data_IF_286543991828
#
_entry.id   IF_286543991828
#
_cell.length_a   1.000
_cell.length_b   1.000
_cell.length_c   1.000
_cell.angle_alpha   90.00
_cell.angle_beta   90.00
_cell.angle_gamma   90.00
#
_symmetry.space_group_name_H-M   'P 1'
#
loop_
_entity.id
_entity.type
_entity.pdbx_description
1 polymer ?
#
# COMPACT_ATOMS: atom_id res chain seq x y z
N UNK A 1 -22.23 -0.11 16.39
CA UNK A 1 -21.11 -0.61 16.35
C UNK A 1 -20.49 -1.14 14.85
N UNK A 2 -19.71 -0.46 14.27
CA UNK A 2 -19.56 -0.91 12.86
C UNK A 2 -17.78 -1.24 12.78
N UNK A 3 -17.33 -2.76 12.84
CA UNK A 3 -15.90 -2.96 12.65
C UNK A 3 -15.34 -3.19 11.17
N UNK A 4 -14.01 -3.49 11.15
CA UNK A 4 -13.49 -3.78 9.90
C UNK A 4 -12.66 -4.00 10.13
N UNK A 5 -11.73 -5.15 9.19
CA UNK A 5 -10.14 -5.45 9.31
C UNK A 5 -9.84 -5.71 7.88
N UNK A 6 -8.54 -4.57 7.57
CA UNK A 6 -8.26 -4.67 6.49
C UNK A 6 -6.67 -5.12 6.25
N UNK A 7 -6.15 -5.93 5.64
CA UNK A 7 -5.04 -6.52 5.46
C UNK A 7 -3.92 -5.94 5.03
N UNK A 8 -2.93 -5.45 5.16
CA UNK A 8 -2.07 -4.61 4.60
C UNK A 8 -0.23 -4.84 5.45
N UNK A 9 0.51 -4.44 4.86
CA UNK A 9 2.13 -4.95 4.85
C UNK A 9 2.98 -4.22 5.19
N UNK A 10 4.39 -4.11 6.12
CA UNK A 10 5.45 -2.89 6.44
C UNK A 10 6.64 -3.92 6.11
N UNK A 11 7.15 -3.44 5.36
CA UNK A 11 8.84 -3.80 4.88
C UNK A 11 9.46 -3.42 6.07
N UNK A 12 10.04 -4.45 6.44
CA UNK A 12 11.26 -4.63 7.97
C UNK A 12 12.73 -4.58 7.44
N UNK A 13 13.38 -3.89 6.73
CA UNK A 13 15.04 -4.26 6.21
C UNK A 13 14.35 -5.37 5.59
N UNK A 14 14.60 -6.53 5.07
CA UNK A 14 14.83 -7.41 4.02
C UNK A 14 13.47 -8.50 4.41
N UNK A 15 12.79 -8.19 5.70
CA UNK A 15 11.50 -8.74 5.67
C UNK A 15 10.33 -8.18 5.73
N UNK A 16 9.09 -8.84 5.63
CA UNK A 16 7.65 -7.98 5.27
C UNK A 16 6.34 -8.59 6.79
N UNK A 17 6.37 -7.84 7.15
CA UNK A 17 5.42 -8.56 8.07
C UNK A 17 4.07 -7.74 7.64
N UNK A 18 2.89 -8.62 7.81
CA UNK A 18 1.69 -8.33 7.77
C UNK A 18 0.78 -7.69 8.85
N UNK A 19 0.40 -6.57 8.47
CA UNK A 19 0.03 -5.39 9.23
C UNK A 19 -1.93 -5.56 9.40
N UNK A 20 -2.47 -5.83 10.18
CA UNK A 20 -3.64 -5.83 10.20
C UNK A 20 -4.40 -3.99 10.30
N UNK A 21 -4.83 -3.81 9.95
CA UNK A 21 -5.80 -2.44 9.89
C UNK A 21 -7.19 -2.30 10.19
N UNK A 22 -7.41 -2.35 11.68
CA UNK A 22 -8.95 -2.76 12.57
C UNK A 22 -9.18 -1.04 12.27
N UNK A 23 -10.71 -0.96 11.96
CA UNK A 23 -11.38 0.38 12.30
C UNK A 23 -12.68 -0.07 13.05
N UNK A 24 -12.82 0.70 13.85
CA UNK A 24 -14.06 0.86 14.78
C UNK A 24 -14.76 2.35 14.82
N UNK A 25 -16.30 2.19 14.18
CA UNK A 25 -16.86 3.52 14.43
C UNK A 25 -17.93 3.20 15.03
N UNK A 26 -17.87 3.70 15.86
CA UNK A 26 -18.57 4.08 16.94
C UNK A 26 -19.65 5.56 17.61
N UNK A 27 -21.00 5.29 17.62
CA UNK A 27 -21.25 6.81 18.50
C UNK A 27 -20.03 7.15 20.00
N UNK A 28 -20.00 8.98 19.71
CA UNK A 28 -19.27 9.21 20.37
C UNK A 28 -18.67 10.72 20.15
N UNK A 29 -17.80 11.42 20.61
CA UNK A 29 -17.61 12.78 20.42
C UNK A 29 -16.54 12.52 19.16
N UNK A 30 -17.00 13.16 18.47
CA UNK A 30 -16.15 13.42 17.13
C UNK A 30 -14.85 13.31 17.31
N UNK A 31 -14.07 11.81 16.68
CA UNK A 31 -12.61 11.82 16.98
C UNK A 31 -12.08 11.07 15.71
N UNK A 32 -10.74 11.25 15.33
CA UNK A 32 -10.41 10.07 14.46
C UNK A 32 -8.90 10.09 15.01
N UNK A 33 -8.95 8.83 15.78
CA UNK A 33 -7.51 8.29 16.52
C UNK A 33 -6.68 7.29 16.32
N UNK A 34 -5.56 7.36 15.95
CA UNK A 34 -4.84 5.92 15.35
C UNK A 34 -4.55 5.23 16.31
N UNK A 35 -3.88 4.23 16.54
CA UNK A 35 -3.23 3.05 17.63
C UNK A 35 -2.28 2.42 17.39
N UNK A 36 -1.63 2.15 17.73
CA UNK A 36 -0.12 1.20 17.63
C UNK A 36 1.13 1.83 17.93
N UNK A 37 2.55 1.08 17.17
CA UNK A 37 3.51 1.93 16.50
C UNK A 37 3.97 2.14 15.33
N UNK A 38 3.39 3.85 15.86
CA UNK A 38 3.56 4.58 14.54
C UNK A 38 4.17 5.71 14.51
N UNK A 39 4.86 5.80 13.27
CA UNK A 39 5.82 6.91 13.09
C UNK A 39 5.07 8.19 12.91
N UNK A 40 5.49 9.35 13.11
CA UNK A 40 4.84 10.45 12.33
C UNK A 40 4.14 10.65 11.26
N UNK A 41 4.53 10.20 10.24
CA UNK A 41 3.46 10.14 9.05
C UNK A 41 2.66 9.21 9.02
N UNK A 42 2.73 8.20 9.49
CA UNK A 42 1.85 7.34 9.45
C UNK A 42 0.79 8.19 10.89
N UNK A 43 1.09 9.02 11.94
CA UNK A 43 -0.35 9.28 12.77
C UNK A 43 -0.93 10.75 11.57
N UNK A 44 -0.53 11.12 10.81
CA UNK A 44 -0.50 12.05 9.86
C UNK A 44 -1.20 11.88 8.84
N UNK A 45 -1.43 10.53 8.32
CA UNK A 45 -2.62 9.77 7.25
C UNK A 45 -4.27 9.81 8.39
N UNK A 46 -4.30 10.24 9.34
CA UNK A 46 -5.62 10.25 9.42
C UNK A 46 -6.16 11.79 9.29
N UNK A 47 -5.79 12.79 9.11
CA UNK A 47 -6.32 14.00 8.36
C UNK A 47 -5.55 14.21 6.78
N UNK A 48 -4.77 13.33 6.72
CA UNK A 48 -4.77 12.56 4.88
C UNK A 48 -6.37 11.92 4.26
N UNK A 49 -6.50 11.05 4.97
CA UNK A 49 -7.89 10.21 5.02
C UNK A 49 -8.62 10.45 5.03
N UNK A 50 -9.20 11.36 6.19
CA UNK A 50 -10.16 12.28 6.51
C UNK A 50 -10.57 13.20 5.30
N UNK A 51 -9.60 13.78 4.84
CA UNK A 51 -9.74 14.61 3.67
C UNK A 51 -10.22 14.38 2.53
N UNK A 52 -9.19 13.02 1.99
CA UNK A 52 -9.68 12.13 0.57
C UNK A 52 -11.15 11.54 0.48
N UNK A 53 -11.48 10.88 1.83
CA UNK A 53 -12.36 10.39 1.86
C UNK A 53 -13.60 11.59 1.56
N UNK A 54 -14.03 12.73 2.06
CA UNK A 54 -15.02 13.85 1.80
C UNK A 54 -14.96 14.27 0.53
N UNK A 55 -13.47 14.39 -0.01
CA UNK A 55 -12.97 15.40 -1.66
C UNK A 55 -13.41 13.99 -2.44
N UNK A 56 -13.44 12.69 -2.14
CA UNK A 56 -14.57 11.69 -2.96
C UNK A 56 -15.48 11.04 -2.93
N UNK A 57 -16.18 12.45 -2.42
CA UNK A 57 -18.21 12.32 -2.30
C UNK A 57 -18.20 12.03 -1.22
N UNK A 58 -17.41 11.18 -0.43
CA UNK A 58 -18.56 10.42 0.44
C UNK A 58 -18.57 11.02 2.02
N UNK A 59 -19.06 10.78 2.86
CA UNK A 59 -19.45 11.59 4.14
C UNK A 59 -19.15 11.27 4.97
N UNK A 60 -18.30 11.53 6.17
CA UNK A 60 -17.32 11.12 7.30
C UNK A 60 -18.57 12.08 8.28
N UNK A 61 -19.38 10.33 9.08
CA UNK A 61 -20.21 10.88 10.52
C UNK A 61 -19.11 11.49 11.50
N UNK A 62 -20.08 12.57 12.20
CA UNK A 62 -19.55 13.05 13.10
C UNK A 62 -19.74 12.29 14.62
N UNK A 63 -18.74 11.08 14.24
CA UNK A 63 -18.50 9.79 15.07
C UNK A 63 -17.41 9.67 15.26
N UNK A 64 -16.92 9.07 16.22
CA UNK A 64 -15.80 8.20 17.11
C UNK A 64 -15.08 7.40 15.87
N UNK A 65 -13.75 7.77 15.73
CA UNK A 65 -13.41 6.46 14.50
C UNK A 65 -11.73 6.20 15.42
N UNK A 66 -11.72 4.86 15.29
CA UNK A 66 -10.66 4.42 15.88
C UNK A 66 -10.17 3.84 14.83
N UNK A 67 -8.60 3.76 14.52
CA UNK A 67 -7.62 2.90 13.93
C UNK A 67 -6.57 2.57 14.49
N UNK A 68 -6.76 1.18 14.50
CA UNK A 68 -5.47 -0.08 15.23
C UNK A 68 -4.74 -0.36 14.08
N UNK A 69 -3.54 -0.29 14.09
CA UNK A 69 -2.21 -1.01 12.87
C UNK A 69 -1.74 -1.73 13.86
N UNK A 70 -2.39 -3.69 14.20
CA UNK A 70 -1.83 -4.61 14.59
C UNK A 70 -1.09 -4.83 13.50
N UNK A 71 0.20 -5.75 14.32
CA UNK A 71 0.84 -5.53 15.85
C UNK A 71 1.65 -4.14 16.36
N UNK A 72 1.32 -4.41 17.60
CA UNK A 72 1.91 -2.88 17.88
C UNK A 72 3.50 -3.41 18.29
N UNK A 73 3.94 -4.41 17.79
CA UNK A 73 5.33 -4.26 17.89
C UNK A 73 6.22 -4.21 17.03
N UNK A 74 4.96 -3.94 15.46
CA UNK A 74 5.85 -3.67 14.29
C UNK A 74 5.91 -2.19 14.10
N UNK A 75 6.85 -1.75 13.93
CA UNK A 75 6.98 -0.33 13.47
C UNK A 75 6.55 0.13 12.22
N UNK A 76 5.77 0.99 12.16
CA UNK A 76 4.76 1.12 10.66
C UNK A 76 5.26 2.71 10.16
N UNK A 77 5.67 2.51 9.45
CA UNK A 77 6.25 4.00 8.66
C UNK A 77 5.80 4.39 7.14
N UNK A 78 6.34 5.72 7.02
CA UNK A 78 5.52 5.81 5.40
C UNK A 78 3.79 6.01 5.08
N UNK A 79 3.79 6.82 4.24
CA UNK A 79 2.09 6.82 3.81
C UNK A 79 1.53 5.81 3.29
N UNK A 80 2.27 4.63 3.09
CA UNK A 80 1.79 3.23 2.45
C UNK A 80 0.02 2.26 3.11
N UNK A 81 -0.06 3.22 4.37
CA UNK A 81 -1.07 3.10 4.92
C UNK A 81 -2.64 3.77 4.73
N UNK A 82 -2.17 4.50 4.20
CA UNK A 82 -3.05 6.01 3.73
C UNK A 82 -4.36 4.61 3.24
N UNK A 83 -4.22 4.33 1.93
CA UNK A 83 -5.19 3.38 1.38
C UNK A 83 -5.80 2.36 2.08
N UNK A 84 -5.23 1.62 3.18
CA UNK A 84 -5.63 0.42 3.84
C UNK A 84 -6.59 1.32 5.40
N UNK A 85 -6.08 2.03 5.76
CA UNK A 85 -6.75 3.06 6.80
C UNK A 85 -8.31 3.50 5.93
N UNK A 86 -8.59 4.14 5.01
CA UNK A 86 -9.39 4.26 4.13
C UNK A 86 -9.97 3.46 4.05
N UNK A 87 -10.04 2.41 3.23
CA UNK A 87 -10.61 1.36 3.02
C UNK A 87 -11.20 0.43 4.28
N UNK A 88 -10.67 0.58 5.40
CA UNK A 88 -11.02 0.10 6.86
C UNK A 88 -12.25 1.19 7.58
N UNK A 89 -11.74 2.27 7.18
CA UNK A 89 -12.86 3.15 7.68
C UNK A 89 -14.31 2.92 6.33
N UNK A 90 -14.11 2.95 5.67
CA UNK A 90 -15.23 3.03 4.69
C UNK A 90 -16.01 1.71 4.97
N UNK A 91 -15.19 0.61 5.09
CA UNK A 91 -16.56 -0.64 4.95
C UNK A 91 -16.41 -0.99 6.66
N UNK A 92 -16.16 -0.09 7.39
CA UNK A 92 -16.74 -0.04 8.55
C UNK A 92 -17.96 0.36 8.57
N UNK A 93 -17.93 1.59 8.01
CA UNK A 93 -19.16 2.85 7.51
C UNK A 93 -20.06 2.22 6.14
N UNK A 94 -19.88 0.80 6.02
CA UNK A 94 -20.58 0.13 4.93
C UNK A 94 -20.85 0.95 3.58
N UNK A 95 -19.48 1.44 3.13
CA UNK A 95 -19.32 1.98 1.50
C UNK A 95 -18.72 1.41 0.84
N UNK A 96 -18.37 0.10 1.59
CA UNK A 96 -17.51 -0.92 0.73
C UNK A 96 -18.02 -2.15 1.54
N UNK A 97 -18.31 -3.14 0.88
CA UNK A 97 -18.56 -4.56 1.24
C UNK A 97 -17.20 -4.87 2.28
N UNK A 98 -17.56 -5.46 3.89
CA UNK A 98 -16.56 -6.27 3.91
C UNK A 98 -16.24 -7.47 3.11
N UNK A 99 -16.69 -8.53 2.77
CA UNK A 99 -16.37 -9.25 1.93
C UNK A 99 -15.71 -9.32 0.33
N UNK A 100 -15.41 -8.47 0.15
CA UNK A 100 -14.71 -7.63 -0.87
C UNK A 100 -13.16 -7.43 -0.53
N UNK A 101 -13.22 -7.52 0.88
CA UNK A 101 -11.73 -6.91 1.44
C UNK A 101 -11.26 -8.78 2.04
N UNK A 102 -11.94 -9.51 2.01
CA UNK A 102 -11.42 -10.62 2.83
C UNK A 102 -10.29 -11.60 2.05
N UNK A 103 -9.21 -11.44 2.21
CA UNK A 103 -8.34 -12.41 1.80
C UNK A 103 -7.22 -11.24 0.91
N UNK A 104 -7.63 -10.21 0.69
CA UNK A 104 -7.04 -8.81 0.34
C UNK A 104 -6.41 -8.22 1.02
N UNK A 105 -4.45 -8.28 0.51
CA UNK A 105 -3.86 -7.12 1.00
C UNK A 105 -4.34 -5.43 0.45
N UNK A 106 -3.44 -4.57 0.87
CA UNK A 106 -4.05 -3.08 0.67
C UNK A 106 -2.87 -2.28 0.95
N UNK A 107 -2.76 -1.53 -0.03
CA UNK A 107 -1.26 -1.09 0.05
C UNK A 107 -1.29 0.48 -0.68
N UNK A 108 -0.98 1.60 -0.65
CA UNK A 108 -0.92 3.20 -1.36
C UNK A 108 -1.35 4.02 -0.29
N UNK A 109 -0.68 5.15 -0.62
CA UNK A 109 -0.25 6.34 -0.32
C UNK A 109 -1.95 7.05 -1.10
N UNK A 110 -2.55 7.98 0.02
CA UNK A 110 -3.35 8.67 -1.13
C UNK A 110 -3.56 9.96 -0.57
N UNK A 111 -3.39 10.81 -1.55
CA UNK A 111 -3.43 12.42 -1.62
C UNK A 111 -5.29 12.79 -1.33
N UNK A 112 -5.04 14.51 -0.86
CA UNK A 112 -6.34 14.78 -0.74
C UNK A 112 -7.05 14.79 -1.48
N UNK A 113 -7.04 14.71 -2.56
CA UNK A 113 -8.24 14.54 -3.65
C UNK A 113 -8.88 13.34 -3.82
N UNK A 114 -8.08 12.31 -3.24
CA UNK A 114 -8.58 11.20 -3.24
C UNK A 114 -7.70 10.12 -4.26
N UNK A 115 -6.58 10.46 -5.09
CA UNK A 115 -6.08 10.15 -5.91
C UNK A 115 -4.82 8.90 -5.18
N UNK A 116 -4.72 7.91 -5.81
CA UNK A 116 -3.94 6.39 -5.16
C UNK A 116 -2.59 7.13 -5.92
N UNK A 117 -1.47 7.16 -4.67
CA UNK A 117 0.06 7.09 -5.31
C UNK A 117 0.36 5.91 -4.89
N UNK A 118 1.72 5.74 -5.98
CA UNK A 118 3.02 4.63 -5.75
C UNK A 118 3.39 4.86 -4.57
N UNK A 119 3.96 3.63 -3.99
CA UNK A 119 4.61 3.43 -2.89
C UNK A 119 5.97 2.00 -3.24
N UNK A 120 6.63 2.45 -2.14
CA UNK A 120 8.10 1.43 -2.21
C UNK A 120 7.79 0.06 -1.67
N UNK A 121 8.62 -0.80 -1.90
CA UNK A 121 9.03 -2.03 -1.69
C UNK A 121 7.13 -3.24 -2.18
N UNK A 122 6.91 -2.90 -2.98
CA UNK A 122 5.59 -3.55 -3.74
C UNK A 122 5.82 -4.73 -3.74
N UNK A 123 6.70 -5.23 -4.79
CA UNK A 123 7.26 -6.96 -4.84
C UNK A 123 7.26 -7.42 -3.66
N UNK A 124 8.32 -7.29 -2.94
CA UNK A 124 8.26 -8.44 -1.36
C UNK A 124 6.56 -8.16 -0.18
N UNK A 125 6.14 -6.90 -0.77
CA UNK A 125 4.66 -7.33 0.38
C UNK A 125 3.53 -8.08 -0.96
N UNK A 126 3.59 -8.13 -1.92
CA UNK A 126 2.82 -8.76 -2.63
C UNK A 126 3.61 -10.58 -2.82
N UNK A 127 4.66 -10.78 -2.70
CA UNK A 127 5.26 -11.81 -2.12
C UNK A 127 4.60 -12.67 -0.74
N UNK A 128 4.83 -11.79 -0.10
CA UNK A 128 4.29 -11.98 1.60
C UNK A 128 2.83 -12.46 1.72
N UNK A 129 1.87 -11.37 1.14
CA UNK A 129 0.53 -11.56 1.03
C UNK A 129 -0.09 -13.01 0.04
N UNK A 130 1.08 -13.20 -0.90
CA UNK A 130 0.79 -14.25 -1.40
C UNK A 130 0.74 -15.47 -0.40
N UNK A 131 2.35 -15.41 -0.04
CA UNK A 131 2.31 -16.87 1.25
C UNK A 131 1.74 -16.97 2.20
N UNK A 132 0.96 -15.78 2.65
CA UNK A 132 0.54 -15.54 3.87
C UNK A 132 -1.68 -15.78 3.40
N UNK A 133 -1.55 -16.26 2.15
CA UNK A 133 -2.64 -16.65 1.40
C UNK A 133 -3.76 -16.17 1.01
N UNK A 134 -3.13 -14.73 0.95
CA UNK A 134 -3.73 -13.54 0.44
C UNK A 134 -4.13 -14.07 -1.37
N UNK A 135 -5.22 -14.08 -1.81
CA UNK A 135 -5.79 -13.99 -3.28
C UNK A 135 -6.05 -13.16 -4.12
N UNK A 136 -5.74 -11.83 -3.60
CA UNK A 136 -5.49 -10.54 -4.16
C UNK A 136 -4.67 -9.19 -3.70
N UNK A 137 -4.17 -8.39 -4.20
CA UNK A 137 -3.75 -7.50 -3.78
C UNK A 137 -4.01 -5.92 -4.33
N UNK A 138 -4.56 -5.08 -3.88
CA UNK A 138 -5.14 -3.88 -4.43
C UNK A 138 -3.90 -3.05 -3.88
N UNK A 139 -3.26 -2.49 -5.01
CA UNK A 139 -2.30 -1.75 -5.21
C UNK A 139 -1.98 -0.13 -6.03
N UNK A 140 -1.50 0.72 -6.04
CA UNK A 140 -1.81 1.88 -6.75
C UNK A 140 -1.34 1.46 -8.25
N UNK A 141 -1.94 2.12 -9.62
CA UNK A 141 -2.11 1.44 -10.71
C UNK A 141 -0.13 2.26 -10.75
N UNK A 142 0.49 2.94 -10.51
CA UNK A 142 2.01 3.24 -10.71
C UNK A 142 2.74 1.82 -10.29
N UNK A 143 2.28 1.11 -9.44
CA UNK A 143 3.04 -0.21 -9.05
C UNK A 143 2.55 -1.81 -9.48
N UNK A 144 1.79 -1.24 -10.62
CA UNK A 144 1.16 -2.20 -11.49
C UNK A 144 1.97 -3.40 -12.28
N UNK A 145 2.74 -2.88 -12.84
CA UNK A 145 3.78 -3.61 -13.37
C UNK A 145 5.08 -4.28 -12.14
N UNK A 146 5.40 -4.09 -11.26
CA UNK A 146 5.84 -4.74 -10.46
C UNK A 146 4.85 -5.59 -9.06
N UNK A 147 3.54 -5.21 -9.16
CA UNK A 147 2.80 -6.13 -8.30
C UNK A 147 2.65 -7.47 -9.48
N UNK A 148 2.46 -7.14 -10.62
CA UNK A 148 2.24 -8.24 -11.59
C UNK A 148 3.56 -9.34 -11.99
N UNK A 149 4.74 -8.73 -11.25
CA UNK A 149 5.99 -9.89 -11.52
C UNK A 149 5.98 -11.17 -10.32
N UNK A 150 4.68 -10.97 -9.34
CA UNK A 150 4.04 -12.19 -8.51
C UNK A 150 3.53 -13.23 -9.08
N UNK A 151 3.47 -13.85 -9.49
CA UNK A 151 2.15 -15.58 -10.25
C UNK A 151 1.41 -16.03 -8.66
N UNK A 152 0.29 -16.19 -9.49
CA UNK A 152 -0.41 -16.94 -8.46
C UNK A 152 -1.11 -15.78 -7.44
N UNK A 153 -1.14 -14.71 -7.52
CA UNK A 153 -1.98 -13.38 -6.42
C UNK A 153 -2.77 -12.62 -7.65
N UNK A 154 -3.91 -12.28 -7.64
CA UNK A 154 -4.56 -11.46 -8.46
C UNK A 154 -4.30 -9.74 -8.23
N UNK A 155 -3.93 -9.10 -9.12
CA UNK A 155 -3.68 -7.65 -8.67
C UNK A 155 -4.63 -6.92 -9.11
N UNK A 156 -5.11 -5.97 -8.28
CA UNK A 156 -5.99 -5.08 -9.00
C UNK A 156 -5.31 -3.38 -8.53
N UNK A 157 -5.04 -3.00 -9.87
CA UNK A 157 -4.28 -1.67 -10.06
C UNK A 157 -5.33 -0.59 -9.29
N UNK A 158 -5.39 0.36 -8.71
CA UNK A 158 -6.01 1.68 -8.34
C UNK A 158 -5.68 2.66 -8.36
N UNK A 159 -6.13 3.85 -8.98
CA UNK A 159 -5.78 5.55 -9.52
C UNK A 159 -6.34 6.62 -8.63
N UNK A 160 -7.73 5.82 -7.55
CA UNK A 160 -8.77 6.61 -7.15
C UNK A 160 -9.24 5.84 -6.62
N UNK A 161 -9.44 6.50 -5.34
CA UNK A 161 -10.85 6.05 -4.03
C UNK A 161 -11.65 6.03 -4.59
N UNK A 162 -12.55 7.21 -5.02
CA UNK A 162 -13.70 6.42 -5.72
C UNK A 162 -14.36 5.55 -6.42
N UNK A 163 -13.48 5.30 -7.50
CA UNK A 163 -13.37 4.67 -8.17
C UNK A 163 -12.99 2.79 -7.80
N UNK A 164 -12.38 3.09 -6.89
CA UNK A 164 -12.35 1.92 -5.88
C UNK A 164 -13.17 1.15 -5.79
N UNK A 165 -13.59 2.77 -4.83
CA UNK A 165 -15.30 1.74 -3.97
C UNK A 165 -15.99 1.38 -4.85
N UNK A 166 -16.51 2.20 -6.13
CA UNK A 166 -17.44 1.65 -7.15
C UNK A 166 -17.04 0.28 -6.98
N UNK A 167 -16.02 0.22 -7.83
CA UNK A 167 -15.49 -1.54 -8.64
C UNK A 167 -15.61 -2.34 -7.41
N UNK A 168 -15.08 -2.05 -5.65
CA UNK A 168 -15.63 -2.75 -4.82
C UNK A 168 -16.92 -3.13 -4.35
N UNK A 169 -18.27 -2.40 -4.71
CA UNK A 169 -20.13 -2.48 -4.68
C UNK A 169 -19.96 -3.31 -6.51
N UNK A 170 -19.72 -3.51 -6.53
CA UNK A 170 -19.30 -4.88 -7.98
C UNK A 170 -20.04 -3.47 -9.44
N UNK A 171 -19.49 -2.74 -9.38
CA UNK A 171 -19.05 -1.65 -10.76
C UNK A 171 -17.93 -2.26 -11.17
N UNK A 172 -17.93 -2.91 -12.20
CA UNK A 172 -16.87 -3.69 -13.08
C UNK A 172 -16.25 -2.23 -14.22
N UNK A 173 -17.21 -1.82 -14.49
CA UNK A 173 -16.93 -1.19 -15.42
C UNK A 173 -15.96 0.21 -15.24
N UNK A 174 -15.75 0.74 -14.01
CA UNK A 174 -14.79 1.64 -13.96
C UNK A 174 -13.21 1.55 -13.59
N UNK A 175 -12.94 0.11 -13.81
CA UNK A 175 -11.74 -0.56 -13.68
C UNK A 175 -11.00 -0.72 -15.21
N UNK A 176 -12.49 -1.59 -15.92
CA UNK A 176 -11.47 -2.33 -17.32
C UNK A 176 -11.73 -0.15 -18.25
N UNK A 177 -12.12 0.67 -17.97
CA UNK A 177 -12.02 2.08 -19.30
C UNK A 177 -10.88 1.94 -19.86
N UNK A 178 -9.58 1.80 -18.89
CA UNK A 178 -8.49 1.98 -19.36
C UNK A 178 -7.73 0.72 -20.37
N UNK A 179 -8.26 -0.35 -20.21
CA UNK A 179 -8.04 -1.68 -21.20
C UNK A 179 -7.88 -1.50 -22.88
N UNK A 180 -8.61 -0.20 -23.41
CA UNK A 180 -8.68 -0.30 -24.72
C UNK A 180 -7.81 0.74 -25.60
N UNK A 181 -6.70 1.67 -24.86
CA UNK A 181 -6.12 2.92 -25.26
C UNK A 181 -4.19 2.35 -25.00
N UNK A 182 -4.03 1.07 -24.22
CA UNK A 182 -2.87 1.13 -24.35
C UNK A 182 -2.19 -0.18 -24.73
N UNK A 183 -2.29 -0.85 -25.75
CA UNK A 183 -1.43 -1.81 -26.29
C UNK A 183 -0.46 -0.92 -26.97
N UNK A 184 0.82 -1.32 -26.46
CA UNK A 184 2.00 -0.61 -27.11
C UNK A 184 2.72 0.22 -26.12
N UNK A 185 2.96 0.01 -25.10
CA UNK A 185 4.54 0.10 -24.35
C UNK A 185 4.77 -0.68 -23.21
N UNK A 186 5.53 -1.80 -23.68
CA UNK A 186 6.55 -2.37 -23.08
C UNK A 186 7.72 -1.96 -23.78
N UNK A 187 7.92 -0.70 -23.50
CA UNK A 187 9.31 0.26 -22.90
C UNK A 187 9.98 -0.48 -21.44
N UNK A 188 10.72 -0.90 -21.86
CA UNK A 188 12.09 -1.43 -21.46
C UNK A 188 12.25 -1.04 -20.20
N UNK A 189 11.45 -0.98 -18.76
CA UNK A 189 12.00 -1.13 -17.75
C UNK A 189 13.34 -0.25 -17.34
N UNK A 190 14.03 -1.20 -18.21
CA UNK A 190 15.58 -1.74 -18.04
C UNK A 190 16.54 -0.38 -18.45
N UNK A 191 16.17 0.47 -19.79
CA UNK A 191 16.62 1.28 -20.00
C UNK A 191 17.14 3.11 -19.88
N UNK A 192 16.60 3.31 -18.79
CA UNK A 192 16.71 4.52 -17.97
C UNK A 192 17.79 4.41 -16.88
N UNK A 193 18.91 5.11 -17.25
CA UNK A 193 20.17 5.11 -16.70
C UNK A 193 20.70 4.06 -15.68
N UNK A 194 21.68 3.69 -16.67
CA UNK A 194 23.00 2.36 -15.79
C UNK A 194 23.54 3.09 -14.85
N UNK A 195 22.81 3.28 -13.60
CA UNK A 195 23.49 3.59 -12.18
C UNK A 195 24.30 2.32 -12.44
N UNK A 196 25.64 2.73 -11.91
CA UNK A 196 27.17 2.09 -11.92
C UNK A 196 27.69 2.37 -10.84
N UNK A 197 28.34 1.46 -9.91
CA UNK A 197 28.61 1.82 -8.63
C UNK A 197 30.12 2.62 -9.00
N UNK A 198 30.59 2.97 -10.36
CA UNK A 198 31.52 3.50 -10.69
C UNK A 198 30.78 5.57 -9.92
N UNK A 199 29.97 5.72 -10.27
CA UNK A 199 28.80 6.99 -9.89
C UNK A 199 29.21 7.02 -8.21
N UNK A 200 29.33 6.11 -7.63
CA UNK A 200 29.61 6.25 -5.92
C UNK A 200 31.05 6.77 -6.01
N UNK A 201 31.34 7.43 -5.67
CA UNK A 201 32.66 8.20 -4.84
C UNK A 201 32.99 7.44 -3.29
N UNK A 202 33.71 6.29 -3.57
CA UNK A 202 34.39 5.61 -1.97
C UNK A 202 33.54 4.36 -2.13
N UNK A 203 33.62 4.04 -0.83
CA UNK A 203 32.63 2.89 -0.12
C UNK A 203 33.69 1.43 -0.99
N UNK A 204 34.79 1.61 -1.32
CA UNK A 204 35.08 0.61 -2.20
C UNK A 204 34.89 -0.92 -1.48
N UNK A 205 34.76 -1.21 -0.11
CA UNK A 205 34.66 -2.35 1.05
C UNK A 205 33.00 -2.69 0.34
N UNK A 206 32.30 -1.87 0.20
CA UNK A 206 30.40 -1.90 0.10
C UNK A 206 30.53 -2.83 -1.39
N UNK A 207 30.90 -2.22 -1.98
CA UNK A 207 31.03 -2.06 -3.76
C UNK A 207 31.70 -3.47 -3.96
N UNK A 208 32.69 -4.04 -3.31
CA UNK A 208 33.24 -5.37 -3.89
C UNK A 208 32.27 -5.97 -3.01
N UNK A 209 31.88 -5.79 -1.93
CA UNK A 209 30.74 -6.92 -1.29
C UNK A 209 29.39 -7.05 -2.09
N UNK A 210 28.81 -6.15 -3.06
CA UNK A 210 27.87 -5.73 -3.27
C UNK A 210 28.23 -6.81 -4.99
N UNK A 211 29.20 -6.92 -4.93
CA UNK A 211 30.27 -7.73 -6.41
C UNK A 211 29.91 -8.79 -5.97
N UNK A 212 30.07 -9.28 -4.62
CA UNK A 212 30.57 -10.71 -4.77
C UNK A 212 29.02 -11.10 -4.62
N UNK A 213 28.36 -10.19 -3.55
CA UNK A 213 27.06 -10.96 -3.65
C UNK A 213 26.15 -11.18 -5.00
N UNK A 214 26.35 -10.17 -5.76
CA UNK A 214 25.60 -10.42 -7.22
C UNK A 214 25.78 -12.19 -7.95
N UNK A 215 27.15 -11.94 -7.71
CA UNK A 215 28.08 -13.41 -7.97
C UNK A 215 27.66 -14.81 -7.69
N UNK A 216 26.99 -14.44 -6.19
CA UNK A 216 26.11 -15.98 -6.38
C UNK A 216 24.78 -16.19 -5.95
N UNK A 217 24.28 -15.04 -7.14
CA UNK A 217 22.77 -14.86 -7.51
C UNK A 217 21.60 -14.50 -6.64
N UNK A 218 22.35 -13.47 -5.52
CA UNK A 218 21.59 -12.60 -4.63
C UNK A 218 21.38 -11.26 -5.22
N UNK A 219 20.46 -11.29 -5.48
CA UNK A 219 19.85 -9.52 -6.11
C UNK A 219 19.20 -9.42 -4.38
N UNK A 220 19.78 -8.62 -4.12
CA UNK A 220 19.71 -7.35 -2.94
C UNK A 220 19.53 -6.09 -3.29
N UNK A 221 18.04 -6.26 -3.36
CA UNK A 221 17.48 -4.87 -3.95
C UNK A 221 17.59 -3.82 -2.60
N UNK A 222 18.72 -3.38 -2.38
CA UNK A 222 19.07 -2.89 -1.39
C UNK A 222 18.36 -1.06 -1.86
N UNK A 223 17.44 -0.89 -1.08
CA UNK A 223 17.03 0.70 -0.70
C UNK A 223 17.49 0.77 0.73
N UNK A 224 18.76 0.56 1.04
CA UNK A 224 19.00 0.81 2.58
C UNK A 224 20.12 1.81 2.83
N UNK A 225 20.07 2.89 3.58
CA UNK A 225 20.28 4.04 3.64
C UNK A 225 21.06 3.42 4.61
N UNK A 226 22.15 3.16 4.62
CA UNK A 226 23.64 2.39 5.57
C UNK A 226 23.89 3.81 6.16
N UNK A 227 23.43 3.99 7.67
CA UNK A 227 23.83 5.48 8.25
C UNK A 227 25.47 5.23 8.34
N UNK A 228 25.80 6.12 8.13
CA UNK A 228 27.17 6.67 8.60
C UNK A 228 28.10 6.32 9.85
#
# INVERSE_FOLDING_TARGET
MSFCTVLSAAVQGLSVEMIRVEADVSNGLPMFHMVGYLSSEVKEASERVRTAIRNSGMKLPAKKIIVNLAPATVRKRGASFDLPIALAVLAAMNYVPEEALKGVAVIGEVSLEGKIRGVSGVLPIVMEAKNQGCTACILPEENEIEGRLVSGIKILPADNLEKLCAYLNGDEKEIHRKKQGRSSAQRNIFENKKEDFSDICGQNAVKRAAEIAVADCIIVAADTQVPM
#
